data_IF_159569609815
#
_entry.id   IF_159569609815
#
_cell.length_a   1.000
_cell.length_b   1.000
_cell.length_c   1.000
_cell.angle_alpha   90.00
_cell.angle_beta   90.00
_cell.angle_gamma   90.00
#
_symmetry.space_group_name_H-M   'P 1'
#
loop_
_entity.id
_entity.type
_entity.pdbx_description
1 polymer ?
#
# COMPACT_ATOMS: atom_id res chain seq x y z
N UNK A 1 10.68 16.06 -36.95
CA UNK A 1 11.17 16.03 -35.55
C UNK A 1 11.55 14.86 -35.17
N UNK A 2 13.16 14.64 -34.76
CA UNK A 2 13.92 13.48 -34.80
C UNK A 2 13.84 13.95 -32.98
N UNK A 3 13.53 13.27 -32.66
CA UNK A 3 13.50 12.54 -30.94
C UNK A 3 15.00 12.49 -31.22
N UNK A 4 15.17 12.53 -29.73
CA UNK A 4 16.78 12.59 -29.19
C UNK A 4 16.88 11.16 -28.60
N UNK A 5 17.59 10.09 -29.41
CA UNK A 5 17.77 8.87 -29.40
C UNK A 5 18.61 9.15 -28.07
N UNK A 6 17.48 8.45 -26.87
CA UNK A 6 18.50 8.13 -25.82
C UNK A 6 19.63 6.98 -25.98
N UNK A 7 20.58 6.93 -25.98
CA UNK A 7 21.52 5.99 -25.64
C UNK A 7 20.94 4.52 -25.35
N UNK A 8 20.68 3.55 -26.11
CA UNK A 8 20.78 2.49 -25.39
C UNK A 8 21.40 2.04 -23.73
N UNK A 9 21.26 1.77 -22.92
CA UNK A 9 21.37 0.73 -21.67
C UNK A 9 22.05 0.52 -21.73
N UNK A 10 23.44 0.92 -21.41
CA UNK A 10 24.84 0.06 -21.27
C UNK A 10 24.12 -1.25 -21.18
N UNK A 11 24.62 -2.47 -22.13
CA UNK A 11 24.41 -3.91 -22.22
C UNK A 11 24.89 -4.51 -20.95
N UNK A 12 24.44 -4.59 -19.78
CA UNK A 12 25.05 -5.49 -18.90
C UNK A 12 25.28 -4.92 -17.32
N UNK A 13 24.72 -3.39 -17.31
CA UNK A 13 24.64 -3.47 -16.04
C UNK A 13 22.79 -3.65 -15.92
N UNK A 14 23.05 -4.37 -14.46
CA UNK A 14 21.68 -4.41 -13.97
C UNK A 14 20.96 -3.16 -13.50
N UNK A 15 20.10 -2.90 -14.07
CA UNK A 15 18.94 -1.64 -14.14
C UNK A 15 18.76 -1.79 -12.06
N UNK A 16 19.20 -1.72 -11.58
CA UNK A 16 19.02 -1.22 -10.24
C UNK A 16 17.40 -0.66 -9.78
N UNK A 17 16.52 -1.32 -10.19
CA UNK A 17 15.48 -0.67 -9.92
C UNK A 17 15.28 -0.02 -8.96
N UNK A 18 15.21 1.75 -9.22
CA UNK A 18 15.50 2.53 -8.52
C UNK A 18 14.00 2.79 -7.79
N UNK A 19 13.90 2.34 -6.32
CA UNK A 19 12.34 2.36 -5.70
C UNK A 19 12.10 4.00 -5.72
N UNK A 20 10.89 3.66 -6.21
CA UNK A 20 9.51 4.96 -6.49
C UNK A 20 10.00 5.48 -5.09
N UNK A 21 10.17 5.29 -4.13
CA UNK A 21 9.54 5.80 -2.82
C UNK A 21 10.83 5.60 -2.00
N UNK A 22 11.25 5.73 -1.04
CA UNK A 22 12.20 5.44 0.08
C UNK A 22 11.46 4.66 1.13
N UNK A 23 11.06 3.21 0.92
CA UNK A 23 9.86 2.76 2.12
C UNK A 23 10.71 2.38 3.10
N UNK A 24 12.16 1.96 2.97
CA UNK A 24 12.89 1.35 4.09
C UNK A 24 12.83 1.70 5.25
N UNK A 25 12.85 2.87 5.28
CA UNK A 25 12.91 3.86 6.23
C UNK A 25 11.33 3.53 7.41
N UNK A 26 9.90 3.76 6.43
CA UNK A 26 9.15 3.97 7.05
C UNK A 26 8.93 2.11 7.40
N UNK A 27 9.30 1.30 6.67
CA UNK A 27 8.98 -0.40 7.30
C UNK A 27 10.03 -0.62 8.39
N UNK A 28 10.99 0.22 8.65
CA UNK A 28 11.39 -0.02 9.99
C UNK A 28 11.47 0.58 11.13
N UNK A 29 11.10 1.69 10.96
CA UNK A 29 9.88 2.40 12.04
C UNK A 29 8.82 1.74 12.67
N UNK A 30 7.55 1.19 11.49
CA UNK A 30 6.46 0.70 11.91
C UNK A 30 7.03 -0.56 12.71
N UNK A 31 7.67 -0.92 11.47
CA UNK A 31 7.93 -2.77 12.40
C UNK A 31 8.75 -2.67 13.86
N UNK A 32 9.36 -1.79 13.99
CA UNK A 32 10.44 -1.66 15.39
C UNK A 32 8.92 -1.39 16.56
N UNK A 33 8.20 0.41 16.21
CA UNK A 33 7.15 0.71 17.05
C UNK A 33 6.42 -0.60 18.01
N UNK A 34 5.74 -1.64 16.48
CA UNK A 34 4.92 -2.30 16.34
C UNK A 34 5.43 -3.91 17.48
N UNK A 35 6.58 -4.21 17.10
CA UNK A 35 7.46 -5.29 17.70
C UNK A 35 7.49 -4.38 19.31
N UNK A 36 7.64 -3.50 19.67
CA UNK A 36 7.99 -3.16 20.79
C UNK A 36 6.78 -2.79 21.32
N UNK A 37 5.71 -2.55 20.79
CA UNK A 37 4.02 -2.33 21.60
C UNK A 37 3.99 -3.94 21.77
N UNK A 38 4.19 -4.62 20.89
CA UNK A 38 3.87 -6.32 21.61
C UNK A 38 4.52 -7.05 22.49
N UNK A 39 5.26 -6.75 22.29
CA UNK A 39 6.30 -7.33 23.56
C UNK A 39 5.95 -6.91 25.05
N UNK A 40 5.71 -5.39 25.04
CA UNK A 40 5.39 -4.71 25.90
C UNK A 40 3.90 -5.19 26.72
N UNK A 41 2.73 -5.69 25.79
CA UNK A 41 1.69 -6.40 26.10
C UNK A 41 1.88 -7.36 26.61
N UNK A 42 2.73 -8.54 25.96
CA UNK A 42 2.74 -9.64 26.00
C UNK A 42 3.26 -9.81 27.40
N UNK A 43 4.63 -8.97 27.82
CA UNK A 43 5.77 -9.29 28.81
C UNK A 43 5.66 -8.03 30.17
N UNK A 44 5.40 -7.27 30.19
CA UNK A 44 5.30 -6.52 31.01
C UNK A 44 3.94 -5.15 31.01
N UNK A 45 2.86 -5.52 31.63
CA UNK A 45 1.58 -4.97 31.42
C UNK A 45 1.50 -3.21 32.18
N UNK A 46 2.51 -3.22 32.69
CA UNK A 46 2.38 -2.10 34.08
C UNK A 46 3.12 -1.13 32.79
N UNK A 47 4.33 -1.27 31.99
CA UNK A 47 4.69 -0.29 31.39
C UNK A 47 3.94 -0.29 29.85
N UNK A 48 3.14 -1.52 29.92
CA UNK A 48 2.25 -1.15 28.21
C UNK A 48 1.50 0.39 28.84
N UNK A 49 0.71 0.20 30.01
CA UNK A 49 -0.26 1.16 30.87
C UNK A 49 0.01 2.53 30.68
N UNK A 50 1.74 2.70 30.99
CA UNK A 50 2.34 3.88 30.97
C UNK A 50 2.48 4.46 29.39
N UNK A 51 2.52 3.12 28.38
CA UNK A 51 2.79 3.66 26.91
C UNK A 51 1.33 4.34 26.55
N UNK A 52 0.41 3.46 26.94
CA UNK A 52 -1.43 3.19 26.40
C UNK A 52 -1.90 4.85 26.74
N UNK A 53 -0.90 5.52 27.74
CA UNK A 53 -1.37 7.08 28.37
C UNK A 53 -0.93 8.18 27.26
N UNK A 54 -0.44 7.49 26.45
CA UNK A 54 0.40 8.66 25.01
C UNK A 54 -0.15 7.70 23.51
N UNK A 55 0.11 6.28 23.60
CA UNK A 55 -0.54 5.95 22.25
C UNK A 55 -2.35 5.96 21.93
N UNK A 56 -2.64 5.88 23.11
CA UNK A 56 -4.31 5.73 22.82
C UNK A 56 -4.59 7.30 22.41
N UNK A 57 -4.66 8.34 23.11
CA UNK A 57 -5.17 9.74 22.23
C UNK A 57 -4.37 10.22 20.81
N UNK A 58 -3.68 9.18 20.30
CA UNK A 58 -2.73 9.25 18.77
C UNK A 58 -4.07 8.67 18.35
N UNK A 59 -4.43 7.11 18.95
CA UNK A 59 -5.44 6.86 17.86
C UNK A 59 -6.98 7.08 18.05
N UNK A 60 -7.20 7.48 19.03
CA UNK A 60 -8.53 8.40 19.14
C UNK A 60 -8.90 9.53 18.48
N UNK A 61 -7.11 9.84 18.16
CA UNK A 61 -7.40 10.95 17.19
C UNK A 61 -7.73 10.64 15.67
N UNK A 62 -7.24 9.10 15.41
CA UNK A 62 -7.24 8.76 14.05
C UNK A 62 -9.05 9.06 13.63
N UNK A 63 -10.07 8.36 14.64
CA UNK A 63 -11.15 8.99 14.64
C UNK A 63 -11.70 9.98 13.48
N UNK A 64 -11.19 11.50 14.45
CA UNK A 64 -11.24 12.55 13.87
C UNK A 64 -10.86 12.82 11.79
N UNK A 65 -9.98 12.06 11.64
CA UNK A 65 -9.73 12.25 10.81
C UNK A 65 -10.44 10.97 9.29
N UNK A 66 -11.35 10.28 10.18
CA UNK A 66 -12.39 9.48 9.39
C UNK A 66 -12.19 7.60 9.59
N UNK A 67 -10.66 7.69 10.23
CA UNK A 67 -9.67 6.63 10.15
C UNK A 67 -9.98 6.16 11.57
N UNK A 68 -11.48 6.00 11.57
CA UNK A 68 -11.71 5.56 13.03
C UNK A 68 -12.12 4.09 13.02
N UNK A 69 -11.07 3.13 14.06
CA UNK A 69 -10.84 1.84 14.93
C UNK A 69 -11.98 1.66 15.50
N UNK A 70 -13.00 1.47 14.60
CA UNK A 70 -14.31 1.39 15.48
C UNK A 70 -14.43 -0.55 16.26
N UNK A 71 -13.41 -1.10 15.92
CA UNK A 71 -13.45 -2.62 16.21
C UNK A 71 -12.21 -3.06 15.56
N UNK A 72 -11.56 -3.66 16.58
CA UNK A 72 -9.81 -4.26 16.57
C UNK A 72 -10.03 -5.72 15.63
N UNK A 73 -9.65 -5.91 14.45
CA UNK A 73 -9.87 -6.90 14.00
C UNK A 73 -8.52 -8.44 15.27
N UNK A 74 -8.41 -7.89 15.58
CA UNK A 74 -7.72 -8.80 16.78
C UNK A 74 -7.94 -8.40 18.09
N UNK A 75 -8.64 -9.86 18.62
CA UNK A 75 -9.43 -9.90 19.82
C UNK A 75 -8.77 -10.99 20.87
N UNK A 76 -8.53 -11.08 21.87
CA UNK A 76 -8.15 -12.38 22.61
C UNK A 76 -7.98 -12.32 24.25
N UNK A 77 -7.28 -12.99 24.83
CA UNK A 77 -6.99 -13.18 26.45
C UNK A 77 -6.39 -11.99 26.65
N UNK A 78 -5.72 -10.65 25.91
CA UNK A 78 -5.32 -9.50 26.30
C UNK A 78 -6.22 -8.24 26.68
N UNK A 79 -5.96 -7.33 27.65
CA UNK A 79 -6.93 -6.01 27.40
C UNK A 79 -7.48 -5.63 25.78
N UNK A 80 -8.58 -5.28 25.62
CA UNK A 80 -8.72 -4.68 24.83
C UNK A 80 -8.54 -3.28 24.15
N UNK A 81 -7.93 -2.55 24.96
CA UNK A 81 -7.14 -1.73 24.79
C UNK A 81 -5.72 -1.37 24.12
N UNK A 82 -5.35 -2.96 24.32
CA UNK A 82 -3.78 -3.03 23.68
C UNK A 82 -4.24 -3.93 22.55
N UNK A 83 -5.56 -4.39 22.20
CA UNK A 83 -5.64 -4.63 20.57
C UNK A 83 -5.89 -3.50 19.74
N UNK A 84 -6.37 -2.45 20.00
CA UNK A 84 -7.37 -1.85 19.60
C UNK A 84 -5.68 -0.25 19.69
N UNK A 85 -4.75 -0.20 20.40
CA UNK A 85 -4.17 0.56 20.41
C UNK A 85 -2.96 -0.15 18.96
N UNK A 86 -2.90 -1.12 19.21
CA UNK A 86 -1.97 -2.37 18.68
C UNK A 86 -2.22 -2.40 17.00
N UNK A 87 -3.51 -2.33 16.61
CA UNK A 87 -4.40 -1.90 15.22
C UNK A 87 -4.38 -0.71 15.35
N UNK A 88 -4.25 0.06 15.89
CA UNK A 88 -4.04 1.83 15.85
C UNK A 88 -2.71 2.22 15.00
N UNK A 89 -1.72 1.32 15.53
CA UNK A 89 -0.63 1.56 15.01
C UNK A 89 -0.48 1.16 14.02
N UNK A 90 -1.27 0.27 13.22
CA UNK A 90 -0.93 -0.66 11.98
C UNK A 90 -1.89 0.58 10.95
N UNK A 91 -2.91 0.94 11.62
CA UNK A 91 -3.89 2.42 10.54
C UNK A 91 -3.03 3.19 10.62
N UNK A 92 -2.81 3.87 11.68
CA UNK A 92 -1.62 5.20 11.95
C UNK A 92 -0.57 4.44 10.70
N UNK A 93 0.41 4.03 10.80
CA UNK A 93 1.56 3.80 9.66
C UNK A 93 0.67 3.59 8.24
N UNK A 94 0.11 2.66 7.82
CA UNK A 94 -0.43 2.12 6.92
C UNK A 94 -1.25 3.68 5.98
N UNK A 95 -1.60 4.61 6.53
CA UNK A 95 -1.70 6.02 6.53
C UNK A 95 -1.25 7.14 6.36
N UNK A 96 0.17 7.35 7.35
CA UNK A 96 0.78 8.00 6.58
C UNK A 96 1.63 7.65 5.37
N UNK A 97 2.30 6.26 4.93
CA UNK A 97 2.81 6.04 4.35
C UNK A 97 2.04 6.24 2.94
N UNK A 98 0.65 5.99 2.63
CA UNK A 98 -0.24 6.22 1.46
C UNK A 98 -0.14 7.49 1.44
N UNK A 99 -0.20 8.68 2.91
CA UNK A 99 -0.35 9.89 2.60
C UNK A 99 1.28 10.65 1.83
N UNK A 100 2.29 10.14 2.23
CA UNK A 100 3.73 10.32 2.33
C UNK A 100 3.51 9.80 0.42
N UNK A 101 4.11 8.60 0.18
CA UNK A 101 3.32 8.39 -1.27
C UNK A 101 2.68 9.62 -2.03
N UNK A 102 1.46 9.66 -2.12
CA UNK A 102 0.60 10.37 -1.93
C UNK A 102 1.31 11.87 -3.04
N UNK A 103 2.18 12.60 -1.68
CA UNK A 103 2.62 13.86 -1.39
C UNK A 103 3.93 13.35 -2.55
N UNK A 104 4.19 12.10 -2.26
CA UNK A 104 5.57 12.41 -3.57
C UNK A 104 5.49 12.25 -4.82
N UNK A 105 4.11 12.01 -5.35
CA UNK A 105 3.39 12.07 -6.84
C UNK A 105 3.42 13.24 -7.21
N UNK A 106 2.20 14.16 -6.18
CA UNK A 106 2.60 15.34 -6.50
C UNK A 106 3.68 16.30 -6.77
N UNK A 107 4.58 15.88 -5.67
CA UNK A 107 5.59 16.82 -5.60
C UNK A 107 6.92 16.69 -6.92
N UNK A 108 6.85 15.07 -7.18
CA UNK A 108 7.87 14.87 -8.26
C UNK A 108 6.78 14.42 -9.75
N UNK A 109 5.59 14.52 -9.38
CA UNK A 109 5.21 14.90 -11.03
C UNK A 109 5.09 12.93 -11.68
N UNK A 110 5.59 12.21 -10.95
CA UNK A 110 5.45 11.23 -10.78
C UNK A 110 5.25 10.02 -10.36
N UNK A 111 4.40 9.08 -11.48
CA UNK A 111 3.19 7.83 -10.80
C UNK A 111 4.04 6.96 -10.79
N UNK A 112 3.27 5.94 -9.87
CA UNK A 112 4.15 4.49 -9.61
C UNK A 112 4.57 3.76 -10.77
N UNK A 113 3.73 4.13 -12.20
CA UNK A 113 3.72 3.19 -13.39
C UNK A 113 4.73 3.99 -14.01
N UNK A 114 4.76 3.05 -15.09
CA UNK A 114 5.49 3.23 -16.49
C UNK A 114 4.37 3.99 -17.30
N UNK A 115 4.53 4.64 -18.59
CA UNK A 115 3.42 5.71 -19.55
C UNK A 115 3.06 4.27 -19.70
N UNK A 116 1.79 4.56 -20.78
CA UNK A 116 0.88 3.30 -20.75
C UNK A 116 1.55 2.65 -21.96
N UNK A 117 1.79 4.11 -22.84
CA UNK A 117 2.54 3.68 -23.86
C UNK A 117 3.74 2.97 -24.26
N UNK A 118 4.63 3.10 -22.92
CA UNK A 118 5.80 2.47 -22.87
C UNK A 118 5.68 0.93 -22.07
N UNK A 119 4.69 1.07 -21.24
CA UNK A 119 4.03 -0.39 -21.06
C UNK A 119 3.60 -1.36 -22.05
N UNK A 120 2.51 -0.70 -23.00
CA UNK A 120 2.69 -1.29 -24.33
C UNK A 120 3.64 -2.00 -24.75
N UNK A 121 4.84 -0.56 -25.51
CA UNK A 121 5.59 -1.39 -26.16
C UNK A 121 6.47 -2.78 -25.33
N UNK A 122 6.89 -2.34 -24.32
CA UNK A 122 7.01 -3.47 -23.42
C UNK A 122 6.89 -4.55 -23.12
N UNK A 123 5.37 -5.02 -23.39
CA UNK A 123 4.40 -6.25 -23.27
C UNK A 123 4.90 -6.86 -24.41
N UNK A 124 5.20 -5.36 -26.00
CA UNK A 124 5.05 -6.50 -27.51
C UNK A 124 6.22 -6.85 -27.68
N UNK A 125 7.39 -6.10 -27.09
CA UNK A 125 8.92 -6.66 -26.97
C UNK A 125 9.14 -7.81 -26.16
N UNK A 126 8.83 -7.87 -25.01
CA UNK A 126 8.71 -8.83 -24.24
C UNK A 126 8.06 -10.34 -24.51
N UNK A 127 6.82 -10.16 -24.82
CA UNK A 127 5.29 -11.43 -25.27
C UNK A 127 6.13 -11.92 -26.89
N UNK A 128 6.80 -10.64 -27.89
CA UNK A 128 6.23 -11.05 -29.33
C UNK A 128 5.14 -10.59 -29.86
N UNK A 129 4.40 -10.12 -29.23
CA UNK A 129 3.25 -10.10 -30.08
C UNK A 129 2.82 -8.70 -30.21
N UNK A 130 1.61 -9.04 -31.60
CA UNK A 130 1.70 -7.82 -32.47
C UNK A 130 -0.09 -6.52 -31.65
N UNK A 131 0.76 -5.70 -32.47
CA UNK A 131 0.20 -4.44 -31.08
C UNK A 131 -1.31 -4.68 -30.51
N UNK A 132 -2.66 -5.13 -31.48
CA UNK A 132 -3.84 -5.20 -30.84
C UNK A 132 -3.65 -6.06 -29.11
N UNK A 133 -2.89 -7.53 -29.70
CA UNK A 133 -2.94 -8.39 -28.54
C UNK A 133 -2.16 -7.65 -27.36
N UNK A 134 -1.34 -6.93 -27.93
CA UNK A 134 -0.26 -6.30 -26.67
C UNK A 134 -1.19 -5.17 -25.98
N UNK A 135 -2.16 -4.96 -26.80
CA UNK A 135 -3.02 -3.76 -26.27
C UNK A 135 -3.95 -4.62 -25.68
N UNK A 136 -4.91 -5.17 -25.37
CA UNK A 136 -6.12 -6.30 -25.01
C UNK A 136 -4.63 -7.05 -23.48
N UNK A 137 -3.60 -7.48 -23.86
CA UNK A 137 -3.11 -8.53 -22.59
C UNK A 137 -2.27 -6.80 -21.70
N UNK A 138 -2.20 -5.54 -21.90
CA UNK A 138 -2.05 -4.59 -21.18
C UNK A 138 -3.10 -4.10 -20.00
N UNK A 139 -4.43 -3.94 -20.75
CA UNK A 139 -5.43 -3.67 -20.26
C UNK A 139 -6.00 -4.87 -19.44
N UNK A 140 -6.49 -6.14 -19.55
CA UNK A 140 -5.84 -7.91 -19.16
C UNK A 140 -5.63 -7.08 -17.61
N UNK A 141 -4.12 -7.15 -17.76
CA UNK A 141 -3.24 -7.51 -16.79
C UNK A 141 -3.87 -6.08 -15.48
N UNK A 142 -3.48 -4.93 -15.94
CA UNK A 142 -4.02 -4.45 -15.49
C UNK A 142 -5.32 -3.95 -14.17
N UNK A 143 -6.73 -4.13 -15.35
CA UNK A 143 -8.02 -4.12 -14.75
C UNK A 143 -8.20 -4.99 -13.89
N UNK A 144 -7.56 -6.75 -14.20
CA UNK A 144 -8.06 -7.64 -13.43
C UNK A 144 -6.88 -8.23 -12.30
N UNK A 145 -5.57 -7.82 -12.74
CA UNK A 145 -4.42 -8.24 -11.82
C UNK A 145 -4.11 -7.14 -11.32
N UNK A 146 -3.94 -5.62 -11.78
CA UNK A 146 -3.51 -4.52 -10.47
C UNK A 146 -4.55 -4.40 -9.94
N UNK A 147 -5.74 -4.26 -10.55
CA UNK A 147 -6.91 -3.84 -9.74
C UNK A 147 -7.57 -4.59 -8.71
N UNK A 148 -7.48 -6.21 -9.05
CA UNK A 148 -7.07 -7.33 -8.61
C UNK A 148 -6.57 -6.76 -6.83
N UNK A 149 -5.67 -6.28 -7.31
CA UNK A 149 -4.59 -6.10 -5.56
C UNK A 149 -4.60 -4.79 -5.51
N UNK A 150 -4.77 -4.01 -6.28
CA UNK A 150 -5.66 -2.72 -5.83
C UNK A 150 -6.85 -2.82 -4.67
N UNK A 151 -7.76 -3.50 -5.01
CA UNK A 151 -8.72 -4.32 -4.10
C UNK A 151 -8.44 -5.33 -3.06
N UNK A 152 -7.88 -5.65 -3.32
CA UNK A 152 -7.25 -6.65 -1.95
C UNK A 152 -6.47 -5.91 -0.50
N UNK A 153 -5.78 -4.72 -1.44
CA UNK A 153 -4.65 -4.13 -0.44
C UNK A 153 -5.89 -3.28 0.04
N UNK A 154 -6.94 -2.38 -0.15
CA UNK A 154 -8.05 -1.22 -0.25
C UNK A 154 -8.51 -2.06 1.37
N UNK A 155 -9.12 -3.48 0.98
CA UNK A 155 -9.95 -4.36 1.77
C UNK A 155 -9.47 -4.78 2.94
N UNK A 156 -8.03 -4.76 2.82
CA UNK A 156 -6.94 -4.91 4.16
C UNK A 156 -7.24 -3.91 4.86
N UNK A 157 -6.87 -2.94 4.09
CA UNK A 157 -6.86 -1.64 5.15
C UNK A 157 -8.17 -0.79 5.65
N UNK A 158 -9.09 -1.31 4.94
CA UNK A 158 -10.62 -1.48 5.48
C UNK A 158 -10.52 -2.28 6.95
N UNK A 159 -10.19 -3.47 6.43
CA UNK A 159 -10.58 -4.55 7.63
C UNK A 159 -9.59 -4.20 8.54
N UNK A 160 -8.49 -3.18 8.60
CA UNK A 160 -8.13 -2.64 10.01
C UNK A 160 -8.85 -1.98 10.90
N UNK A 161 -9.72 -1.00 9.54
CA UNK A 161 -10.89 -0.26 10.73
C UNK A 161 -11.88 -1.14 11.16
N UNK A 162 -12.63 -1.32 10.20
CA UNK A 162 -13.64 -2.05 10.62
C UNK A 162 -13.86 -3.47 11.39
N UNK A 163 -12.80 -4.33 11.33
CA UNK A 163 -12.88 -5.51 11.98
C UNK A 163 -13.50 -6.51 11.68
N UNK A 164 -13.75 -6.79 10.22
CA UNK A 164 -14.55 -7.85 9.55
C UNK A 164 -14.26 -8.74 9.65
N UNK A 165 -13.01 -9.14 9.58
CA UNK A 165 -12.35 -10.44 9.96
C UNK A 165 -11.62 -10.72 11.03
N UNK A 166 -11.88 -11.03 12.07
CA UNK A 166 -11.02 -11.35 13.63
C UNK A 166 -10.22 -12.49 13.97
N UNK A 167 -8.77 -12.15 14.29
CA UNK A 167 -8.04 -12.58 14.44
C UNK A 167 -8.08 -12.68 15.75
N UNK A 168 -7.57 -14.41 16.37
CA UNK A 168 -8.15 -14.75 17.98
C UNK A 168 -6.56 -15.08 18.34
N UNK A 169 -5.45 -13.98 18.82
CA UNK A 169 -4.02 -14.62 19.50
C UNK A 169 -4.67 -14.81 21.00
N UNK A 170 -3.59 -16.47 21.10
CA UNK A 170 -3.73 -16.16 22.60
C UNK A 170 -2.45 -15.36 22.80
N UNK A 171 -2.70 -15.39 24.50
CA UNK A 171 -1.73 -14.25 25.27
C UNK A 171 -0.19 -14.41 25.47
N UNK A 172 0.41 -15.79 25.04
CA UNK A 172 1.68 -16.41 24.19
C UNK A 172 2.02 -16.61 22.75
N UNK A 173 0.94 -15.91 21.96
CA UNK A 173 1.44 -16.06 20.92
C UNK A 173 1.52 -14.48 20.19
N UNK A 174 2.93 -14.12 20.45
CA UNK A 174 3.25 -13.35 20.14
C UNK A 174 3.71 -12.68 18.69
N UNK A 175 4.26 -14.22 18.74
CA UNK A 175 4.50 -14.90 16.94
C UNK A 175 3.47 -14.17 16.03
N UNK A 176 2.64 -15.17 15.85
CA UNK A 176 1.24 -14.74 15.51
C UNK A 176 0.64 -13.33 15.54
N UNK A 177 0.81 -12.85 16.33
CA UNK A 177 -0.08 -11.23 17.05
C UNK A 177 1.19 -11.08 15.65
N UNK A 178 2.63 -10.64 15.78
CA UNK A 178 3.30 -10.46 14.67
C UNK A 178 3.24 -10.05 13.21
N UNK A 179 2.75 -11.25 12.74
CA UNK A 179 2.68 -11.58 11.60
C UNK A 179 1.20 -11.04 11.10
N UNK A 180 0.69 -11.67 11.78
CA UNK A 180 -0.99 -11.16 11.87
C UNK A 180 -0.91 -9.00 11.14
N UNK A 181 -0.29 -8.89 12.33
CA UNK A 181 0.56 -7.26 12.12
C UNK A 181 1.12 -6.59 10.54
N UNK A 182 2.25 -7.66 10.50
CA UNK A 182 2.89 -7.57 9.24
C UNK A 182 2.09 -7.31 7.97
N UNK A 183 0.91 -8.88 7.89
CA UNK A 183 0.11 -9.20 6.80
C UNK A 183 -0.92 -8.19 6.56
N UNK A 184 -1.23 -7.40 7.46
CA UNK A 184 -2.11 -6.18 7.27
C UNK A 184 -1.36 -5.24 7.11
N UNK A 185 -0.36 -4.59 8.10
CA UNK A 185 0.35 -3.42 7.41
C UNK A 185 1.16 -3.35 5.98
N UNK A 186 1.19 -4.25 5.45
CA UNK A 186 2.24 -4.51 4.31
C UNK A 186 1.18 -4.38 3.13
N UNK A 187 0.46 -4.71 2.89
CA UNK A 187 -0.57 -5.09 1.89
C UNK A 187 -1.26 -3.38 1.96
N UNK A 188 -1.74 -2.86 3.31
CA UNK A 188 -2.56 -1.69 3.40
C UNK A 188 -1.59 -0.57 2.80
N UNK A 189 -0.79 -0.16 3.07
CA UNK A 189 0.47 0.63 2.43
C UNK A 189 0.75 0.45 1.20
N UNK A 190 0.44 -0.31 0.73
CA UNK A 190 0.34 -0.18 -1.41
C UNK A 190 -0.74 0.38 -2.17
N UNK A 191 -1.70 0.22 -0.79
CA UNK A 191 -3.23 0.86 -1.57
C UNK A 191 -3.42 1.96 -2.79
N UNK A 192 -2.53 2.85 -2.00
CA UNK A 192 -2.76 4.44 -2.94
C UNK A 192 -1.75 3.70 -4.12
N UNK A 193 -0.60 3.12 -4.30
CA UNK A 193 0.50 3.02 -5.12
C UNK A 193 -0.45 2.23 -6.30
N UNK A 194 -1.01 1.47 -5.87
CA UNK A 194 -1.74 0.31 -6.91
C UNK A 194 -2.94 1.01 -7.57
N UNK A 195 -3.50 1.87 -6.54
CA UNK A 195 -4.77 2.55 -7.59
C UNK A 195 -3.94 3.65 -8.26
N UNK A 196 -2.96 4.04 -8.00
CA UNK A 196 -2.40 5.23 -9.04
C UNK A 196 -1.85 4.50 -10.18
N UNK A 197 -2.27 3.18 -10.47
CA UNK A 197 -1.65 2.35 -12.14
C UNK A 197 -2.90 2.37 -12.46
N UNK A 198 -4.05 1.72 -12.11
CA UNK A 198 -5.30 1.34 -12.43
C UNK A 198 -5.73 3.26 -12.98
N UNK A 199 -5.70 3.80 -11.91
CA UNK A 199 -6.03 5.35 -12.70
C UNK A 199 -5.43 6.00 -13.53
N UNK A 200 -4.06 5.62 -13.84
CA UNK A 200 -3.19 6.14 -14.81
C UNK A 200 -3.87 5.40 -16.28
N UNK A 201 -3.87 4.32 -16.16
CA UNK A 201 -4.91 3.62 -17.15
C UNK A 201 -6.05 4.12 -17.68
N UNK A 202 -6.71 4.51 -16.64
CA UNK A 202 -8.37 5.19 -16.46
C UNK A 202 -8.13 6.10 -17.55
N UNK A 203 -7.32 7.04 -16.97
CA UNK A 203 -6.86 9.22 -17.40
C UNK A 203 -6.84 8.22 -19.14
N UNK A 204 -5.83 7.45 -19.43
CA UNK A 204 -5.22 7.55 -20.58
C UNK A 204 -6.50 6.82 -21.92
N UNK A 205 -7.06 5.96 -21.07
CA UNK A 205 -8.52 5.47 -21.96
C UNK A 205 -9.20 7.12 -22.50
N UNK A 206 -9.78 7.29 -21.10
CA UNK A 206 -10.53 8.24 -21.24
C UNK A 206 -10.13 9.49 -22.16
N UNK A 207 -8.76 9.93 -22.16
CA UNK A 207 -8.14 10.61 -23.19
C UNK A 207 -7.98 10.49 -24.81
N UNK A 208 -7.75 9.30 -24.82
CA UNK A 208 -8.20 8.66 -25.87
C UNK A 208 -9.31 8.51 -26.79
N UNK A 209 -10.77 8.34 -25.86
CA UNK A 209 -12.04 8.56 -26.14
C UNK A 209 -12.18 9.55 -26.76
N UNK A 210 -11.90 10.64 -25.86
CA UNK A 210 -11.72 12.34 -26.29
C UNK A 210 -11.38 12.81 -27.44
N UNK A 211 -10.15 12.56 -27.62
CA UNK A 211 -9.38 12.69 -29.03
C UNK A 211 -9.77 12.27 -29.95
N UNK A 212 -10.79 10.88 -29.93
CA UNK A 212 -11.65 10.54 -31.20
C UNK A 212 -12.73 10.92 -31.43
N UNK A 213 -13.43 11.78 -30.20
CA UNK A 213 -14.58 12.51 -30.63
C UNK A 213 -14.85 13.84 -30.93
N UNK A 214 -13.93 14.15 -30.65
CA UNK A 214 -13.10 15.79 -30.88
C UNK A 214 -12.68 15.68 -32.42
N UNK A 215 -11.81 14.69 -33.07
CA UNK A 215 -11.47 14.78 -33.89
C UNK A 215 -12.17 14.23 -35.21
N UNK A 216 -13.63 13.59 -34.96
CA UNK A 216 -14.95 14.20 -35.51
C UNK A 216 -15.93 15.55 -35.82
#
# INVERSE_FOLDING_TARGET
MDLPITPAPEAGRPIKPIPWFRTGPFVLISSATITVYALLGNFSPYYRAVVDVFISPIIDSLGWAFLNIRTSPMSGELDPIYYRNLMGLCVLFSALYNIASALYMVKVKKIAAASCEDAHKNIMIMQGVGVKKGWVLLHLGVYFIVGGIAAFTTFIFLNCMFGWFEFLPSRYDMLFTLIVCLALILPSSFCVAMWSIVGQLVFFDFRKIFEFIVKK
#
